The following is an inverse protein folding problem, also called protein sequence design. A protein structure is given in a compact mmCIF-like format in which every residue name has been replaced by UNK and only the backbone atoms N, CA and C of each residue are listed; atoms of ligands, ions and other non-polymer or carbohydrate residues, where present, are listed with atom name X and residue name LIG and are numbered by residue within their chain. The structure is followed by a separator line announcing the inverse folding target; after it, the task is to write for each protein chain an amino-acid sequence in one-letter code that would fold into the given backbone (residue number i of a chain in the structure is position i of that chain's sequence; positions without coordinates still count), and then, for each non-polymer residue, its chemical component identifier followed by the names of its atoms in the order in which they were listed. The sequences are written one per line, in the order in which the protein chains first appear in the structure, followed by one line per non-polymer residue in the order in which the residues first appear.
data_IF_973214916385
#
_entry.id   IF_973214916385
#
_cell.length_a   1.000
_cell.length_b   1.000
_cell.length_c   1.000
_cell.angle_alpha   90.00
_cell.angle_beta   90.00
_cell.angle_gamma   90.00
#
_symmetry.space_group_name_H-M   'P 1'
#
loop_
_entity.id
_entity.type
_entity.pdbx_description
1 polymer ?
#
# COMPACT_ATOMS: atom_id res chain seq x y z
N UNK A 1 0.98 32.70 13.07
CA UNK A 1 1.53 31.43 14.02
C UNK A 1 1.84 30.16 13.08
N UNK A 2 1.07 30.08 11.63
CA UNK A 2 1.38 28.78 10.87
C UNK A 2 2.30 28.87 10.22
N UNK A 3 3.42 29.64 10.03
CA UNK A 3 4.41 28.93 9.70
C UNK A 3 5.80 28.26 10.30
N UNK A 4 5.41 28.47 11.55
CA UNK A 4 6.73 28.11 12.87
C UNK A 4 6.40 26.51 12.68
N UNK A 5 4.99 26.40 12.32
CA UNK A 5 4.71 24.57 12.98
C UNK A 5 4.33 24.11 11.65
N UNK A 6 4.35 24.60 10.75
CA UNK A 6 4.48 23.71 9.30
C UNK A 6 6.60 23.76 8.94
N UNK A 7 7.14 24.54 9.28
CA UNK A 7 8.32 24.21 9.09
C UNK A 7 9.17 22.97 9.85
N UNK A 8 8.91 23.29 11.42
CA UNK A 8 8.81 22.21 12.58
C UNK A 8 8.63 20.69 12.56
N UNK A 9 7.52 20.55 11.45
CA UNK A 9 7.22 19.23 11.07
C UNK A 9 7.50 18.89 9.69
N UNK A 10 8.10 19.87 8.98
CA UNK A 10 9.16 19.23 7.94
C UNK A 10 10.72 19.15 8.66
N UNK A 11 10.66 19.84 9.06
CA UNK A 11 11.88 18.91 9.61
C UNK A 11 12.30 17.92 10.39
N UNK A 12 10.82 17.35 11.19
CA UNK A 12 10.87 15.83 11.69
C UNK A 12 10.56 14.90 10.56
N UNK A 13 9.82 15.46 9.33
CA UNK A 13 9.37 15.00 8.52
C UNK A 13 11.03 14.21 7.93
N UNK A 14 11.84 15.19 7.50
CA UNK A 14 13.18 14.85 7.12
C UNK A 14 14.13 14.22 7.81
N UNK A 15 13.81 14.12 9.11
CA UNK A 15 15.09 13.55 10.35
C UNK A 15 14.39 12.30 10.29
N UNK A 16 13.42 11.77 10.02
CA UNK A 16 12.99 10.33 10.03
C UNK A 16 13.13 9.50 8.68
N UNK A 17 13.30 10.57 7.98
CA UNK A 17 13.46 9.93 6.23
C UNK A 17 14.96 9.51 6.36
N UNK A 18 15.80 10.73 6.34
CA UNK A 18 17.17 10.67 6.45
C UNK A 18 17.64 9.51 7.61
N UNK A 19 16.96 9.12 8.64
CA UNK A 19 17.52 7.94 9.93
C UNK A 19 16.80 6.49 9.42
N UNK A 20 15.62 6.57 8.54
CA UNK A 20 15.33 5.16 8.31
C UNK A 20 16.04 4.66 7.61
N UNK A 21 16.41 3.11 8.26
CA UNK A 21 17.11 2.46 8.06
C UNK A 21 16.57 1.26 7.57
N UNK A 22 17.06 1.04 6.33
CA UNK A 22 16.71 -0.44 5.39
C UNK A 22 16.40 -1.95 6.09
N UNK A 23 17.13 -1.73 6.82
CA UNK A 23 17.32 -3.17 7.72
C UNK A 23 16.35 -3.35 8.66
N UNK A 24 15.61 -2.26 9.03
CA UNK A 24 14.67 -2.09 10.51
C UNK A 24 13.46 -2.49 9.28
N UNK A 25 13.47 -2.28 8.16
CA UNK A 25 12.09 -2.64 7.29
C UNK A 25 12.06 -3.92 6.86
N UNK A 26 12.99 -4.20 6.68
CA UNK A 26 13.55 -6.01 6.20
C UNK A 26 13.42 -6.80 7.36
N UNK A 27 13.69 -6.51 8.47
CA UNK A 27 13.36 -7.12 9.83
C UNK A 27 11.62 -6.80 9.90
N UNK A 28 11.26 -5.81 9.64
CA UNK A 28 9.57 -6.12 10.16
C UNK A 28 8.96 -6.27 8.88
N UNK A 29 9.26 -6.52 7.78
CA UNK A 29 8.82 -7.10 6.54
C UNK A 29 9.97 -8.19 6.44
N UNK A 30 9.83 -9.20 7.53
CA UNK A 30 11.01 -10.64 7.52
C UNK A 30 10.56 -11.37 6.07
N UNK A 31 11.23 -11.99 5.54
CA UNK A 31 10.99 -13.19 4.37
C UNK A 31 9.90 -14.02 4.49
N UNK A 32 9.86 -14.45 5.94
CA UNK A 32 8.61 -15.07 6.74
C UNK A 32 7.07 -14.08 6.41
N UNK A 33 6.82 -12.96 6.49
CA UNK A 33 5.87 -12.20 6.75
C UNK A 33 5.66 -11.73 5.23
N UNK A 34 6.91 -11.72 4.35
CA UNK A 34 6.67 -11.64 2.58
C UNK A 34 5.72 -12.28 2.34
N UNK A 35 6.20 -13.79 2.57
CA UNK A 35 5.68 -15.16 1.84
C UNK A 35 4.38 -15.39 2.19
N UNK A 36 3.67 -14.78 3.84
CA UNK A 36 2.44 -15.08 4.45
C UNK A 36 1.21 -13.46 3.90
N UNK A 37 2.08 -12.11 3.40
CA UNK A 37 1.19 -11.46 2.62
C UNK A 37 1.08 -12.40 1.13
N UNK A 38 2.33 -12.59 0.42
CA UNK A 38 1.80 -13.33 -0.89
C UNK A 38 0.95 -14.41 -1.12
N UNK A 39 0.93 -15.35 0.26
CA UNK A 39 0.01 -16.36 0.00
C UNK A 39 -1.39 -15.69 0.72
N UNK A 40 -1.70 -14.52 1.52
CA UNK A 40 -3.19 -14.11 1.62
C UNK A 40 -3.50 -13.00 0.34
N UNK A 41 -2.50 -12.67 -0.52
CA UNK A 41 -2.83 -12.21 -1.67
C UNK A 41 -3.28 -13.36 -2.73
N UNK A 42 -2.81 -13.97 -2.86
CA UNK A 42 -3.17 -15.07 -3.33
C UNK A 42 -4.56 -16.15 -3.48
N UNK A 43 -4.49 -16.15 -2.11
CA UNK A 43 -5.74 -16.55 -1.32
C UNK A 43 -7.27 -15.43 -1.85
N UNK A 44 -7.12 -14.56 -1.09
CA UNK A 44 -8.33 -13.44 -1.36
C UNK A 44 -8.86 -13.44 -3.13
N UNK A 45 -7.36 -13.31 -4.23
CA UNK A 45 -7.62 -13.38 -5.10
C UNK A 45 -8.48 -14.45 -6.24
N UNK A 46 -8.25 -15.61 -5.53
CA UNK A 46 -8.91 -16.49 -5.64
C UNK A 46 -10.94 -16.38 -5.49
N UNK A 47 -10.92 -15.66 -5.34
CA UNK A 47 -12.92 -15.03 -5.06
C UNK A 47 -13.05 -14.17 -5.58
N UNK A 48 -12.09 -13.54 -6.56
CA UNK A 48 -12.54 -11.90 -6.81
C UNK A 48 -11.69 -11.97 -8.59
N UNK A 49 -12.02 -11.12 -9.66
CA UNK A 49 -11.30 -10.59 -10.68
C UNK A 49 -10.21 -9.42 -10.59
N UNK A 50 -9.76 -9.11 -9.46
CA UNK A 50 -9.39 -8.07 -9.22
C UNK A 50 -7.68 -8.64 -8.82
N UNK A 51 -6.63 -7.67 -9.33
CA UNK A 51 -5.96 -7.89 -8.78
C UNK A 51 -5.11 -6.67 -7.94
N UNK A 52 -4.19 -7.54 -6.63
CA UNK A 52 -3.75 -6.83 -5.65
C UNK A 52 -2.13 -6.51 -5.63
N UNK A 53 -1.51 -5.31 -5.88
CA UNK A 53 0.07 -5.46 -5.03
C UNK A 53 0.10 -4.56 -4.06
N UNK A 54 0.99 -5.28 -3.36
CA UNK A 54 1.47 -4.90 -1.95
C UNK A 54 2.83 -4.49 -2.08
N UNK A 55 3.27 -3.15 -1.79
CA UNK A 55 4.95 -2.69 -2.05
C UNK A 55 4.80 -1.88 -0.77
N UNK A 56 6.26 -1.92 0.22
CA UNK A 56 6.61 -1.51 1.17
C UNK A 56 7.87 -0.76 0.83
N UNK A 57 8.09 0.68 1.04
CA UNK A 57 9.30 1.57 0.61
C UNK A 57 9.70 1.87 2.27
N UNK A 58 10.84 2.19 2.24
CA UNK A 58 11.60 2.44 3.05
C UNK A 58 11.48 3.81 4.15
N UNK A 59 11.72 4.60 3.07
CA UNK A 59 11.96 5.79 3.03
C UNK A 59 12.09 6.51 1.80
N UNK A 60 11.30 7.98 1.38
CA UNK A 60 11.80 8.53 -0.15
C UNK A 60 12.92 9.25 0.21
N UNK A 61 13.62 9.42 -1.36
CA UNK A 61 14.62 9.87 -1.57
C UNK A 61 15.16 11.42 -1.09
N UNK A 62 16.14 12.16 -1.46
CA UNK A 62 16.06 13.46 -0.64
C UNK A 62 15.84 14.75 -1.77
N UNK A 63 15.59 14.02 -2.88
CA UNK A 63 15.04 14.67 -4.28
C UNK A 63 13.58 15.02 -3.95
N UNK A 64 12.66 13.64 -3.77
CA UNK A 64 11.58 13.56 -3.58
C UNK A 64 10.93 14.51 -2.26
N UNK A 65 11.77 14.26 -1.21
CA UNK A 65 11.77 14.74 -0.36
C UNK A 65 11.47 16.48 -0.60
N UNK A 66 12.70 17.01 -0.92
CA UNK A 66 12.77 18.66 -1.45
C UNK A 66 11.88 19.08 -2.36
N UNK A 67 10.98 18.31 -3.40
CA UNK A 67 9.94 18.52 -3.75
C UNK A 67 8.41 18.59 -2.96
N UNK A 68 8.86 17.55 -1.39
CA UNK A 68 7.78 17.72 -0.30
C UNK A 68 6.64 16.42 -0.84
N UNK A 69 6.98 15.54 -1.87
CA UNK A 69 6.34 14.63 -2.17
C UNK A 69 5.36 13.57 -0.90
N UNK A 70 4.41 14.08 -1.37
CA UNK A 70 3.51 12.92 -0.24
C UNK A 70 3.38 11.63 -0.71
N UNK A 71 3.14 10.85 0.54
CA UNK A 71 2.94 9.15 0.27
C UNK A 71 1.76 9.02 -0.65
N UNK A 72 1.20 9.77 -1.01
CA UNK A 72 -0.05 9.43 -1.85
C UNK A 72 0.23 9.80 -3.22
N UNK A 73 1.12 10.81 -3.45
CA UNK A 73 1.69 11.02 -4.56
C UNK A 73 3.15 9.70 -5.48
N UNK A 74 3.63 9.89 -4.33
CA UNK A 74 4.58 8.87 -4.41
C UNK A 74 4.02 7.01 -4.37
N UNK A 75 2.78 6.91 -4.16
CA UNK A 75 2.19 5.74 -4.48
C UNK A 75 1.59 5.67 -5.61
N UNK A 76 1.00 6.80 -6.16
CA UNK A 76 0.82 6.99 -7.77
C UNK A 76 1.36 7.44 -8.86
N UNK A 77 2.83 7.57 -8.24
CA UNK A 77 3.87 6.79 -9.17
C UNK A 77 4.44 5.69 -8.94
N UNK A 78 4.43 5.29 -8.19
CA UNK A 78 4.29 3.58 -7.59
C UNK A 78 3.31 2.63 -9.02
N UNK A 79 2.36 2.67 -8.29
CA UNK A 79 0.88 1.99 -9.04
C UNK A 79 1.17 2.55 -10.71
N UNK A 80 1.75 4.18 -11.40
CA UNK A 80 1.73 3.86 -12.78
C UNK A 80 3.23 3.47 -13.30
N UNK A 81 4.31 3.05 -12.35
CA UNK A 81 5.50 2.49 -13.01
C UNK A 81 5.57 0.88 -12.80
N UNK A 82 4.75 0.50 -11.73
CA UNK A 82 4.38 -1.17 -11.62
C UNK A 82 3.05 -1.11 -12.88
N UNK A 83 2.51 -0.54 -13.46
CA UNK A 83 1.90 -0.66 -14.15
C UNK A 83 0.37 -1.89 -13.96
N UNK A 84 0.28 -1.07 -12.92
CA UNK A 84 -1.18 -2.15 -11.77
C UNK A 84 -2.41 -1.31 -12.82
N UNK A 85 -2.32 -0.49 -13.25
CA UNK A 85 -3.73 -0.32 -14.11
C UNK A 85 -4.19 -0.83 -15.41
N UNK A 86 -2.52 -2.06 -15.40
CA UNK A 86 -2.96 -2.66 -16.99
C UNK A 86 -3.17 -3.50 -17.00
N UNK A 87 -5.04 -3.82 -16.19
CA UNK A 87 -6.02 -5.31 -15.80
C UNK A 87 -6.63 -4.84 -17.13
N UNK A 88 -7.62 -6.55 -17.30
CA UNK A 88 -8.32 -6.56 -18.59
C UNK A 88 -9.62 -5.98 -17.81
N UNK A 89 -10.42 -5.27 -16.82
CA UNK A 89 -11.48 -5.19 -16.34
C UNK A 89 -10.92 -3.66 -15.14
N UNK A 90 -10.17 -2.96 -15.06
CA UNK A 90 -9.20 -2.03 -14.12
C UNK A 90 -9.57 -1.97 -13.23
N UNK A 91 -9.30 -3.15 -12.20
CA UNK A 91 -9.77 -3.48 -11.09
C UNK A 91 -8.01 -3.85 -10.28
N UNK A 92 -6.99 -3.45 -10.83
CA UNK A 92 -5.90 -3.38 -9.97
C UNK A 92 -6.07 -2.31 -9.04
N UNK A 93 -5.06 -2.56 -7.72
CA UNK A 93 -5.37 -1.95 -6.91
C UNK A 93 -3.76 -2.58 -5.97
N UNK A 94 -3.51 -1.04 -5.29
CA UNK A 94 -1.88 -1.20 -4.85
C UNK A 94 -2.48 -0.62 -3.58
N UNK A 95 -1.79 -1.38 -2.38
CA UNK A 95 -1.56 -0.96 -1.07
C UNK A 95 0.08 -0.68 -0.80
N UNK A 96 0.11 0.96 -0.49
CA UNK A 96 1.18 1.08 -0.64
C UNK A 96 1.72 1.39 1.12
N UNK A 97 3.01 1.06 1.68
CA UNK A 97 3.61 1.77 2.75
C UNK A 97 4.60 2.17 3.16
N UNK A 98 4.15 3.67 3.42
CA UNK A 98 5.32 4.31 3.63
C UNK A 98 6.33 4.17 4.85
N UNK A 99 6.80 3.83 5.13
CA UNK A 99 7.80 3.46 6.87
C UNK A 99 8.29 4.50 7.40
N UNK A 100 8.89 5.53 6.56
CA UNK A 100 9.29 6.83 7.01
C UNK A 100 8.57 7.55 7.59
N UNK A 101 7.15 7.59 7.18
CA UNK A 101 6.17 8.63 7.26
C UNK A 101 5.02 8.05 8.06
N UNK A 102 5.01 6.61 8.55
CA UNK A 102 3.94 5.61 9.25
C UNK A 102 2.65 5.60 8.16
N UNK A 103 2.89 5.93 7.02
CA UNK A 103 1.35 6.15 6.32
C UNK A 103 0.92 4.81 5.43
N UNK A 104 0.12 4.31 5.05
CA UNK A 104 -0.55 3.63 4.34
C UNK A 104 -1.47 4.26 3.51
N UNK A 105 -0.99 4.19 1.88
CA UNK A 105 -2.12 4.45 0.78
C UNK A 105 -2.50 3.24 0.11
N UNK A 106 -3.99 3.57 -0.46
CA UNK A 106 -4.53 2.66 -1.27
C UNK A 106 -4.94 3.31 -2.71
N UNK A 107 -4.17 2.88 -3.75
CA UNK A 107 -4.43 3.46 -5.39
C UNK A 107 -4.98 2.60 -6.21
N UNK A 108 -6.38 3.02 -6.10
CA UNK A 108 -7.14 1.85 -6.95
C UNK A 108 -7.37 2.60 -8.55
N UNK A 109 -7.28 1.47 -9.35
CA UNK A 109 -7.67 1.91 -10.91
C UNK A 109 -9.04 2.15 -10.81
N UNK A 110 -9.42 2.96 -12.38
CA UNK A 110 -10.51 3.67 -12.21
C UNK A 110 -12.05 2.49 -11.72
N UNK A 111 -11.92 1.31 -12.53
CA UNK A 111 -13.17 0.45 -12.42
C UNK A 111 -13.35 -0.31 -11.29
N UNK A 112 -12.59 -0.27 -10.40
CA UNK A 112 -12.78 -0.37 -8.68
C UNK A 112 -12.82 0.99 -8.29
N UNK A 113 -12.33 2.22 -8.72
CA UNK A 113 -12.29 3.34 -7.77
C UNK A 113 -13.50 4.08 -8.30
N UNK A 114 -14.59 3.27 -9.21
CA UNK A 114 -15.52 4.38 -9.63
C UNK A 114 -16.70 3.89 -8.25
N UNK A 115 -16.38 2.34 -7.82
CA UNK A 115 -17.72 1.69 -7.34
C UNK A 115 -17.39 1.58 -5.31
N UNK A 116 -16.46 1.88 -5.23
CA UNK A 116 -15.95 2.17 -3.64
C UNK A 116 -15.40 3.71 -3.38
N UNK A 117 -16.11 3.80 -2.34
CA UNK A 117 -15.82 5.38 -1.93
C UNK A 117 -14.17 5.11 -1.30
N UNK A 118 -13.83 6.86 -1.03
CA UNK A 118 -12.53 6.82 -0.38
C UNK A 118 -13.05 6.88 0.99
N UNK A 119 -14.04 6.69 1.64
CA UNK A 119 -13.83 6.57 3.62
C UNK A 119 -13.77 4.75 3.53
N UNK A 120 -14.17 4.11 2.51
CA UNK A 120 -13.59 2.55 2.59
C UNK A 120 -12.82 2.45 2.69
N UNK A 121 -11.62 3.15 1.47
CA UNK A 121 -10.45 2.52 1.41
C UNK A 121 -9.93 3.20 2.78
N UNK A 122 -9.77 4.54 2.86
CA UNK A 122 -9.79 4.95 4.22
C UNK A 122 -9.51 4.54 5.56
N UNK A 123 -10.73 3.49 5.87
CA UNK A 123 -11.04 2.70 6.89
C UNK A 123 -10.02 1.63 7.29
N UNK A 124 -9.21 0.87 6.00
CA UNK A 124 -8.51 0.00 5.95
C UNK A 124 -7.09 0.16 6.18
N UNK A 125 -6.71 1.81 5.40
CA UNK A 125 -5.76 2.51 5.75
C UNK A 125 -5.67 2.86 7.02
N UNK A 126 -6.28 3.08 7.90
CA UNK A 126 -6.24 4.21 9.07
C UNK A 126 -6.15 1.97 10.41
N UNK A 127 -6.47 1.19 9.91
CA UNK A 127 -6.68 0.01 10.62
C UNK A 127 -5.38 -0.17 10.21
N UNK A 128 -4.84 -0.43 9.21
CA UNK A 128 -3.57 -0.84 8.88
C UNK A 128 -2.47 -0.43 9.75
N UNK A 129 -2.68 1.19 9.79
CA UNK A 129 -1.91 2.30 10.38
C UNK A 129 -2.04 2.13 12.00
N UNK A 130 -3.21 1.52 12.26
CA UNK A 130 -3.30 1.25 13.71
C UNK A 130 -2.53 0.15 14.47
N UNK A 131 -2.28 -0.70 13.25
CA UNK A 131 -1.93 -2.03 13.57
C UNK A 131 0.11 -1.78 13.86
N UNK A 132 -0.15 -1.22 12.61
CA UNK A 132 1.49 -0.46 12.67
C UNK A 132 1.95 0.02 14.05
N UNK A 133 1.69 0.62 14.16
CA UNK A 133 1.76 1.91 15.32
C UNK A 133 1.68 0.95 16.77
N UNK A 134 1.17 0.26 16.66
CA UNK A 134 0.97 -1.17 18.07
C UNK A 134 2.32 -2.47 17.91
N UNK A 135 3.30 -2.42 16.44
CA UNK A 135 4.01 -3.18 16.38
C UNK A 135 3.44 -4.48 15.45
N UNK A 136 2.42 -4.80 15.46
CA UNK A 136 1.45 -5.70 14.79
C UNK A 136 1.85 -5.22 13.14
N UNK A 137 2.98 -5.57 12.44
CA UNK A 137 3.24 -4.83 11.04
C UNK A 137 2.33 -6.49 10.44
N UNK A 138 2.85 -7.55 10.88
CA UNK A 138 2.43 -8.59 10.18
C UNK A 138 0.40 -8.62 9.79
N UNK A 139 0.22 -8.24 10.86
CA UNK A 139 -1.60 -8.34 11.08
C UNK A 139 -2.12 -7.19 10.46
N UNK A 140 -1.57 -6.31 10.17
CA UNK A 140 -1.68 -4.92 9.58
C UNK A 140 -1.45 -4.87 7.71
N UNK A 141 -0.49 -6.07 7.52
CA UNK A 141 -0.58 -5.95 6.31
C UNK A 141 -1.34 -7.49 5.79
N UNK A 142 -1.70 -8.29 6.08
CA UNK A 142 -2.33 -9.12 6.52
C UNK A 142 -3.76 -8.69 5.88
N UNK A 143 -4.15 -7.95 7.59
CA UNK A 143 -5.42 -7.63 7.13
C UNK A 143 -6.11 -6.59 5.99
N UNK A 144 -5.30 -5.57 5.78
CA UNK A 144 -5.54 -4.66 5.03
C UNK A 144 -5.29 -5.18 3.06
N UNK A 145 -4.70 -6.66 2.99
CA UNK A 145 -5.35 -7.49 1.75
C UNK A 145 -6.56 -8.01 1.86
N UNK A 146 -7.16 -8.78 3.02
CA UNK A 146 -8.31 -8.92 3.26
C UNK A 146 -9.17 -8.09 2.92
N UNK A 147 -8.97 -6.93 3.54
CA UNK A 147 -10.11 -5.79 3.62
C UNK A 147 -9.93 -5.10 2.20
N UNK A 148 -9.14 -5.10 1.03
CA UNK A 148 -9.11 -4.77 -0.55
C UNK A 148 -9.53 -5.61 -1.56
N UNK A 149 -9.79 -7.03 -0.74
CA UNK A 149 -10.08 -8.06 -1.36
C UNK A 149 -11.66 -8.38 -0.72
N UNK A 150 -12.13 -7.87 0.26
CA UNK A 150 -13.36 -7.88 0.31
C UNK A 150 -14.18 -7.11 -0.41
N UNK A 151 -13.74 -6.23 -0.82
CA UNK A 151 -13.85 -4.76 -1.79
C UNK A 151 -14.18 -5.35 -2.70
N UNK A 152 -13.17 -6.16 -3.38
CA UNK A 152 -12.87 -6.36 -5.10
C UNK A 152 -13.78 -7.56 -5.37
N UNK A 153 -13.94 -8.25 -4.35
CA UNK A 153 -15.08 -9.51 -4.48
C UNK A 153 -16.57 -9.05 -4.28
N UNK A 154 -16.97 -7.79 -3.70
CA UNK A 154 -18.03 -7.35 -3.83
C UNK A 154 -18.85 -6.80 -5.24
N UNK A 155 -17.65 -6.18 -6.01
CA UNK A 155 -17.84 -5.62 -7.25
C UNK A 155 -17.41 -6.23 -8.23
N UNK A 156 -16.69 -7.20 -8.14
CA UNK A 156 -15.93 -8.24 -9.22
C UNK A 156 -15.54 -9.33 -8.65
N UNK A 157 -16.85 -10.14 -8.33
CA UNK A 157 -16.79 -11.44 -8.05
C UNK A 157 -15.80 -12.50 -9.23
N UNK A 158 -15.43 -13.66 -8.67
CA UNK A 158 -14.43 -14.42 -9.84
C UNK A 158 -15.51 -15.13 -10.68
N UNK A 159 -15.47 -15.21 -11.63
CA UNK A 159 -16.78 -16.05 -12.99
C UNK A 159 -15.89 -17.31 -13.29
N UNK A 160 -14.61 -17.57 -12.37
CA UNK A 160 -14.29 -19.09 -13.14
C UNK A 160 -12.52 -18.74 -12.87
N UNK A 161 -11.84 -19.59 -13.86
CA UNK A 161 -10.84 -19.54 -13.98
C UNK A 161 -9.90 -18.11 -14.74
N UNK A 162 -9.94 -17.38 -13.16
CA UNK A 162 -9.25 -16.19 -13.75
C UNK A 162 -7.69 -15.97 -14.10
N UNK A 163 -7.19 -14.88 -14.82
CA UNK A 163 -5.64 -15.10 -14.97
C UNK A 163 -5.01 -14.28 -14.03
N UNK A 164 -4.38 -14.72 -13.51
CA UNK A 164 -3.49 -13.30 -12.71
C UNK A 164 -2.32 -12.99 -13.45
N UNK A 165 -2.75 -11.63 -13.35
CA UNK A 165 -2.47 -10.85 -14.56
C UNK A 165 -0.94 -9.69 -13.67
N UNK A 166 -1.29 -9.95 -12.38
CA UNK A 166 -0.34 -8.90 -11.62
C UNK A 166 0.63 -10.19 -10.95
N UNK A 167 1.79 -10.00 -10.72
CA UNK A 167 2.89 -10.84 -9.36
C UNK A 167 1.98 -10.52 -8.28
N UNK A 168 1.95 -11.79 -7.58
CA UNK A 168 1.63 -11.38 -6.04
C UNK A 168 2.39 -11.22 -5.28
N UNK A 169 3.51 -11.78 -5.49
CA UNK A 169 4.88 -11.58 -4.31
C UNK A 169 5.08 -10.01 -3.65
N UNK A 170 5.08 -9.23 -2.75
CA UNK A 170 5.10 -8.32 -2.06
C UNK A 170 6.61 -7.29 -2.70
N UNK A 171 6.33 -6.25 -2.75
CA UNK A 171 7.89 -5.48 -3.23
C UNK A 171 8.31 -4.71 -1.97
N UNK A 172 9.66 -4.83 -1.60
CA UNK A 172 10.47 -3.46 -0.58
C UNK A 172 11.25 -2.84 -1.72
N UNK A 173 11.02 -1.63 -1.69
CA UNK A 173 11.45 -0.13 -2.03
C UNK A 173 12.62 0.29 -1.51
#
# INVERSE_FOLDING_TARGET
MGGSIKMIFQIRRWVRHITAMPWVTQRLFSLEVLKEIEATVAHVENQHAGEIRFVVENALDITELWHGLSARERAIQVFSSMRIWDTALNNGVLIYILMADRQVEIIADRGIAARVSEVEWRAICLEAECNYRAGRFREGACNSVVGVGSLLGQHFPSQGADQNEQPNHPVLL
#
